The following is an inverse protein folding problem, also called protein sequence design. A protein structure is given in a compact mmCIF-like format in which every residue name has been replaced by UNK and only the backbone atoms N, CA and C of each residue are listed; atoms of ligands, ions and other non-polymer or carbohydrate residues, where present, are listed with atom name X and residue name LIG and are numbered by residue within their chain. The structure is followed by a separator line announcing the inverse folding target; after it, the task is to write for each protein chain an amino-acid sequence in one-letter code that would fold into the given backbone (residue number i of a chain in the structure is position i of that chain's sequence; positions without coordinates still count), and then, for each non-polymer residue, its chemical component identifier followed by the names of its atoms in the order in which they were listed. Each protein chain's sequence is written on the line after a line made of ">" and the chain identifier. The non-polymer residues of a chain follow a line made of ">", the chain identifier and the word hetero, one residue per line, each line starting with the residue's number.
data_IF_190277722796
#
_entry.id   IF_190277722796
#
_cell.length_a   1.000
_cell.length_b   1.000
_cell.length_c   1.000
_cell.angle_alpha   90.00
_cell.angle_beta   90.00
_cell.angle_gamma   90.00
#
_symmetry.space_group_name_H-M   'P 1'
#
loop_
_entity.id
_entity.type
_entity.pdbx_description
1 polymer ?
#
# COMPACT_ATOMS: atom_id res chain seq x y z
N UNK A 1 15.26 -16.83 37.43
CA UNK A 1 14.36 -16.89 36.11
C UNK A 1 15.14 -16.75 35.22
N UNK A 2 15.56 -17.08 34.00
CA UNK A 2 16.22 -16.77 32.79
C UNK A 2 15.86 -16.10 31.73
N UNK A 3 15.29 -14.54 31.87
CA UNK A 3 14.88 -14.20 30.42
C UNK A 3 15.72 -14.22 29.28
N UNK A 4 15.78 -15.01 28.38
CA UNK A 4 16.22 -14.92 27.07
C UNK A 4 15.96 -14.29 26.15
N UNK A 5 16.97 -13.44 25.92
CA UNK A 5 16.60 -12.27 24.90
C UNK A 5 16.46 -12.79 23.78
N UNK A 6 15.55 -13.39 23.23
CA UNK A 6 15.61 -13.48 21.75
C UNK A 6 15.91 -12.63 21.07
N UNK A 7 17.46 -12.25 20.45
CA UNK A 7 17.37 -11.48 19.44
C UNK A 7 17.20 -12.64 18.03
N UNK A 8 15.84 -12.10 17.92
CA UNK A 8 15.10 -11.85 16.74
C UNK A 8 16.05 -11.45 15.41
N UNK A 9 17.23 -11.22 15.20
CA UNK A 9 17.59 -10.17 14.01
C UNK A 9 17.63 -11.10 12.87
N UNK A 10 16.00 -11.28 12.37
CA UNK A 10 16.12 -11.98 10.82
C UNK A 10 17.10 -11.47 9.96
N UNK A 11 18.42 -12.29 9.52
CA UNK A 11 19.39 -11.54 8.67
C UNK A 11 19.00 -11.21 7.25
N UNK A 12 18.12 -10.06 6.84
CA UNK A 12 17.86 -9.64 5.84
C UNK A 12 19.42 -9.30 4.78
N UNK A 13 19.28 -10.25 3.93
CA UNK A 13 20.52 -10.29 2.59
C UNK A 13 20.94 -9.45 1.46
N UNK A 14 19.36 -8.87 1.48
CA UNK A 14 19.85 -7.90 0.15
C UNK A 14 18.14 -7.61 0.48
N UNK A 15 18.35 -6.00 -0.29
CA UNK A 15 16.95 -5.07 -0.45
C UNK A 15 16.71 -5.49 -2.15
N UNK A 16 15.66 -5.26 -2.58
CA UNK A 16 15.03 -5.20 -4.54
C UNK A 16 14.49 -3.96 -4.15
N UNK A 17 14.66 -2.95 -5.22
CA UNK A 17 13.51 -2.05 -5.25
C UNK A 17 12.48 -2.46 -6.10
N UNK A 18 11.13 -2.17 -5.63
CA UNK A 18 9.91 -2.86 -6.38
C UNK A 18 9.56 -1.39 -6.43
N UNK A 19 8.70 -1.47 -7.74
CA UNK A 19 8.10 -0.04 -8.32
C UNK A 19 6.40 -0.07 -7.68
N UNK A 20 6.05 1.10 -6.89
CA UNK A 20 4.78 1.19 -6.49
C UNK A 20 4.39 2.15 -6.68
N UNK A 21 2.78 2.25 -6.58
CA UNK A 21 1.85 3.34 -7.41
C UNK A 21 1.78 4.52 -6.16
N UNK A 22 2.00 5.71 -5.95
CA UNK A 22 2.11 6.80 -4.74
C UNK A 22 1.47 7.77 -4.66
N UNK A 23 0.72 8.30 -4.17
CA UNK A 23 0.26 9.44 -3.46
C UNK A 23 0.78 10.04 -2.54
N UNK A 24 1.21 10.72 -2.75
CA UNK A 24 2.29 11.59 -1.35
C UNK A 24 1.52 13.04 -1.29
N UNK A 25 1.18 13.67 -0.07
CA UNK A 25 1.31 14.84 -0.04
C UNK A 25 1.34 16.06 -0.39
N UNK A 26 2.76 15.84 -1.28
CA UNK A 26 3.85 16.66 -1.36
C UNK A 26 3.42 16.57 -2.90
N UNK A 27 2.98 15.85 -3.34
CA UNK A 27 2.37 15.91 -5.14
C UNK A 27 1.23 15.98 -5.30
N UNK A 28 1.08 16.88 -6.25
CA UNK A 28 -0.10 17.05 -7.25
C UNK A 28 -0.96 15.93 -7.89
N UNK A 29 -0.13 14.97 -8.10
CA UNK A 29 -1.20 13.75 -9.21
C UNK A 29 -0.13 12.60 -8.40
N UNK A 30 -1.14 11.21 -8.61
CA UNK A 30 -0.48 10.10 -8.82
C UNK A 30 0.42 9.87 -9.51
N UNK A 31 1.79 8.83 -8.95
CA UNK A 31 2.53 8.97 -9.48
C UNK A 31 3.49 7.70 -9.14
N UNK A 32 4.24 6.88 -9.76
CA UNK A 32 5.05 5.85 -9.74
C UNK A 32 6.30 6.36 -8.55
N UNK A 33 6.56 5.15 -7.64
CA UNK A 33 7.52 5.28 -6.59
C UNK A 33 8.14 3.67 -6.79
N UNK A 34 9.50 4.49 -6.37
CA UNK A 34 10.23 2.82 -5.69
C UNK A 34 10.38 2.67 -4.30
N UNK A 35 9.58 1.41 -3.77
CA UNK A 35 9.94 1.18 -2.41
C UNK A 35 10.75 -0.36 -2.53
N UNK A 36 11.63 -0.08 -1.41
CA UNK A 36 12.63 -0.82 -1.09
C UNK A 36 12.11 -1.87 -0.05
N UNK A 37 12.60 -3.14 -0.84
CA UNK A 37 11.94 -5.12 0.02
C UNK A 37 13.23 -5.28 0.61
N UNK A 38 13.52 -5.23 1.70
CA UNK A 38 14.19 -6.84 2.36
C UNK A 38 13.82 -7.68 2.10
N UNK A 39 14.89 -8.55 1.64
CA UNK A 39 14.69 -10.18 1.30
C UNK A 39 15.24 -10.83 2.36
N UNK A 40 14.61 -11.72 3.27
CA UNK A 40 15.05 -12.58 4.32
C UNK A 40 15.85 -13.82 3.83
N UNK A 41 16.76 -14.32 3.99
CA UNK A 41 17.60 -15.66 3.64
C UNK A 41 16.53 -16.78 3.40
N UNK A 42 15.40 -16.85 4.18
CA UNK A 42 14.54 -18.35 3.86
C UNK A 42 13.64 -17.88 2.86
N UNK A 43 13.76 -17.27 1.84
CA UNK A 43 13.00 -16.99 0.67
C UNK A 43 12.17 -15.93 0.20
N UNK A 44 11.74 -15.33 -0.46
CA UNK A 44 10.58 -13.96 -1.35
C UNK A 44 9.09 -14.04 -0.68
N UNK A 45 8.41 -14.87 0.28
CA UNK A 45 7.65 -15.28 1.18
C UNK A 45 7.55 -14.32 2.81
N UNK A 46 8.98 -14.16 2.70
CA UNK A 46 9.63 -13.71 4.05
C UNK A 46 10.29 -12.19 3.52
N UNK A 47 9.78 -11.46 2.71
CA UNK A 47 9.61 -9.81 2.13
C UNK A 47 8.97 -8.84 3.07
N UNK A 48 10.30 -7.60 3.33
CA UNK A 48 9.46 -7.01 4.41
C UNK A 48 9.77 -5.51 3.24
N UNK A 49 8.18 -4.57 3.42
CA UNK A 49 8.20 -3.43 2.22
C UNK A 49 8.86 -2.85 3.62
N UNK A 50 9.72 -1.38 2.87
CA UNK A 50 10.37 -0.27 3.61
C UNK A 50 9.48 1.22 3.21
N UNK A 51 8.03 0.84 2.86
CA UNK A 51 7.78 2.31 2.26
C UNK A 51 7.80 3.69 3.22
N UNK A 52 8.98 3.54 3.87
CA UNK A 52 9.44 4.80 4.80
C UNK A 52 10.26 5.33 3.59
N UNK A 53 10.41 4.11 2.69
CA UNK A 53 11.51 5.56 1.28
C UNK A 53 10.74 6.38 0.81
N UNK A 54 9.50 6.10 0.88
CA UNK A 54 8.60 6.91 -0.01
C UNK A 54 7.70 7.86 1.40
N UNK A 55 7.71 7.26 2.32
CA UNK A 55 6.57 8.04 3.60
C UNK A 55 7.36 8.90 4.26
N UNK A 56 8.46 8.67 4.40
CA UNK A 56 9.21 9.40 5.87
C UNK A 56 9.86 8.55 6.48
N UNK A 57 10.86 8.53 7.24
CA UNK A 57 11.27 7.74 8.09
C UNK A 57 10.41 7.61 9.59
N UNK A 58 10.10 9.18 9.98
CA UNK A 58 9.15 9.57 11.14
C UNK A 58 8.06 9.60 10.98
N UNK A 59 7.06 9.03 9.82
CA UNK A 59 6.08 8.57 9.67
C UNK A 59 5.33 7.45 10.55
N UNK A 60 4.35 7.66 11.39
CA UNK A 60 3.84 6.63 11.82
C UNK A 60 3.12 5.83 10.50
N UNK A 61 3.45 4.82 9.85
CA UNK A 61 2.84 3.78 8.68
C UNK A 61 2.39 3.03 9.54
N UNK A 62 1.02 3.04 8.61
CA UNK A 62 -0.08 1.76 8.95
C UNK A 62 -0.25 1.39 7.65
N UNK A 63 -0.50 -0.33 7.87
CA UNK A 63 -1.02 -0.61 6.20
C UNK A 63 -2.60 -1.31 6.44
N UNK A 64 -2.89 -1.77 5.20
CA UNK A 64 -3.79 -2.34 5.00
C UNK A 64 -3.77 -3.24 4.03
N UNK A 65 -4.77 -4.34 3.73
CA UNK A 65 -4.72 -5.52 2.69
C UNK A 65 -5.99 -5.49 2.38
N UNK A 66 -5.96 -5.36 0.71
CA UNK A 66 -7.12 -4.87 0.22
C UNK A 66 -7.02 -6.33 -1.22
N UNK A 67 -8.50 -6.97 -1.35
CA UNK A 67 -8.37 -7.87 -2.50
C UNK A 67 -9.22 -7.02 -3.38
N UNK A 68 -8.98 -6.94 -4.81
CA UNK A 68 -9.77 -6.84 -5.86
C UNK A 68 -10.30 -8.29 -6.94
N UNK A 69 -11.22 -7.89 -7.59
CA UNK A 69 -11.82 -8.71 -8.45
C UNK A 69 -11.39 -8.06 -10.07
N UNK A 70 -10.63 -8.83 -10.92
CA UNK A 70 -10.78 -7.77 -12.25
C UNK A 70 -11.56 -8.41 -12.63
N UNK A 71 -11.50 -8.30 -14.10
CA UNK A 71 -12.27 -8.38 -15.32
C UNK A 71 -12.02 -9.66 -15.60
N UNK A 72 -11.01 -10.56 -15.12
CA UNK A 72 -10.78 -11.67 -15.60
C UNK A 72 -11.43 -13.06 -14.44
N UNK A 73 -12.26 -11.79 -13.48
CA UNK A 73 -12.64 -12.85 -12.23
C UNK A 73 -11.37 -13.44 -11.76
N UNK A 74 -10.31 -12.96 -11.71
CA UNK A 74 -9.16 -13.05 -10.78
C UNK A 74 -8.88 -12.16 -9.69
N UNK A 75 -8.66 -13.07 -8.50
CA UNK A 75 -8.35 -12.12 -7.36
C UNK A 75 -6.82 -11.05 -7.08
N UNK A 76 -6.91 -10.52 -7.44
CA UNK A 76 -5.63 -9.25 -7.53
C UNK A 76 -5.81 -8.67 -5.95
N UNK A 77 -4.21 -8.98 -5.01
CA UNK A 77 -4.77 -8.12 -4.03
C UNK A 77 -3.04 -7.25 -4.00
N UNK A 78 -3.78 -6.53 -3.23
CA UNK A 78 -2.56 -5.04 -3.09
C UNK A 78 -2.10 -4.58 -1.40
N UNK A 79 -1.28 -4.27 -1.08
CA UNK A 79 -0.85 -3.52 0.05
C UNK A 79 -1.19 -2.24 0.25
N UNK A 80 -1.32 -1.54 1.07
CA UNK A 80 -1.78 0.28 0.96
C UNK A 80 -1.25 0.28 2.52
N UNK A 81 0.11 1.16 1.80
CA UNK A 81 1.02 1.65 3.42
C UNK A 81 0.36 3.01 3.32
N UNK A 82 0.22 3.46 4.56
CA UNK A 82 -0.32 4.78 4.48
C UNK A 82 -0.27 5.57 5.99
N UNK A 83 0.03 6.60 5.80
CA UNK A 83 0.08 7.57 7.12
C UNK A 83 -1.07 8.71 7.03
N UNK A 84 -1.47 9.20 8.12
CA UNK A 84 -2.87 9.97 8.42
C UNK A 84 -2.74 10.81 9.75
N UNK A 85 -2.64 12.31 9.16
CA UNK A 85 -2.49 13.29 10.22
C UNK A 85 -3.22 14.20 10.07
N UNK A 86 -4.23 14.19 10.99
CA UNK A 86 -5.64 15.53 10.95
C UNK A 86 -5.15 17.01 10.63
N UNK A 87 -3.75 17.10 10.83
CA UNK A 87 -2.97 18.11 10.48
C UNK A 87 -2.70 18.17 9.75
N UNK A 88 -2.11 17.89 8.99
CA UNK A 88 -1.72 17.82 7.38
C UNK A 88 -3.25 17.93 5.97
N UNK A 89 -2.28 19.16 5.14
CA UNK A 89 -2.92 19.54 4.24
C UNK A 89 -4.30 18.31 3.71
N UNK A 90 -4.86 18.68 3.07
CA UNK A 90 -5.46 17.54 2.01
C UNK A 90 -4.86 17.48 1.14
N UNK A 91 -5.15 16.14 0.65
CA UNK A 91 -3.95 14.93 -0.10
C UNK A 91 -4.21 15.38 -1.50
N UNK A 92 -3.79 16.31 -2.53
CA UNK A 92 -3.95 16.81 -3.94
C UNK A 92 -4.05 15.58 -4.87
N UNK A 93 -3.12 14.95 -4.64
CA UNK A 93 -3.18 13.74 -5.28
C UNK A 93 -3.89 12.44 -5.37
N UNK A 94 -4.80 12.73 -4.07
CA UNK A 94 -5.96 11.76 -3.73
C UNK A 94 -7.26 12.56 -4.48
N UNK A 95 -7.00 13.86 -4.28
CA UNK A 95 -8.73 14.22 -4.73
C UNK A 95 -8.60 14.48 -6.30
N UNK A 96 -7.43 14.03 -6.81
CA UNK A 96 -7.02 13.96 -8.26
C UNK A 96 -7.95 13.05 -8.68
N UNK A 97 -7.90 11.53 -7.83
CA UNK A 97 -9.09 10.43 -8.09
C UNK A 97 -10.37 10.74 -8.47
N UNK A 98 -10.97 11.34 -7.12
CA UNK A 98 -12.26 11.71 -6.94
C UNK A 98 -11.99 13.30 -6.21
N UNK A 99 -12.97 14.15 -6.64
CA UNK A 99 -12.57 15.49 -5.81
C UNK A 99 -13.31 15.60 -4.65
N UNK A 100 -14.24 15.06 -4.39
CA UNK A 100 -14.58 14.92 -3.13
C UNK A 100 -14.12 14.17 -1.91
N UNK A 101 -13.08 13.78 -1.93
CA UNK A 101 -12.10 12.79 -1.14
C UNK A 101 -11.47 13.71 -0.67
N UNK A 102 -11.24 13.48 0.54
CA UNK A 102 -10.45 14.64 1.90
C UNK A 102 -9.55 13.88 2.35
N UNK A 103 -9.33 13.09 2.06
CA UNK A 103 -7.36 12.29 3.00
C UNK A 103 -6.44 13.03 3.39
N UNK A 104 -6.02 12.99 4.46
CA UNK A 104 -5.08 13.97 4.74
C UNK A 104 -4.01 13.05 5.38
N UNK A 105 -2.90 12.75 4.47
CA UNK A 105 -1.48 12.17 4.94
C UNK A 105 -0.93 11.50 3.34
N UNK A 106 -0.12 10.67 3.24
CA UNK A 106 -0.03 9.68 1.92
C UNK A 106 -0.37 8.33 1.90
N UNK A 107 -0.38 7.79 0.79
CA UNK A 107 -0.81 6.63 0.20
C UNK A 107 0.59 5.96 -0.52
N UNK A 108 0.91 4.67 -0.43
CA UNK A 108 1.58 4.15 -1.54
C UNK A 108 1.04 2.59 -1.48
N UNK A 109 0.93 2.04 -2.81
CA UNK A 109 -0.17 0.95 -3.00
C UNK A 109 0.77 0.22 -3.88
N UNK A 110 1.12 -1.27 -3.42
CA UNK A 110 1.84 -2.18 -3.76
C UNK A 110 0.86 -3.25 -4.01
N UNK A 111 1.40 -3.93 -5.17
CA UNK A 111 0.98 -5.25 -5.90
C UNK A 111 1.40 -6.50 -5.14
N UNK A 112 0.53 -7.62 -4.42
CA UNK A 112 1.42 -8.56 -4.32
C UNK A 112 0.73 -9.49 -5.12
N UNK A 113 1.71 -10.68 -5.46
CA UNK A 113 2.03 -11.98 -6.51
C UNK A 113 1.08 -13.23 -5.42
N UNK A 114 0.94 -13.91 -6.71
CA UNK A 114 0.19 -15.06 -5.87
C UNK A 114 0.65 -15.68 -4.87
N UNK A 115 2.05 -15.87 -4.82
CA UNK A 115 2.73 -16.22 -3.47
C UNK A 115 3.28 -15.46 -2.09
N UNK A 116 2.16 -14.07 -2.38
CA UNK A 116 2.43 -12.87 -1.59
C UNK A 116 3.51 -11.88 -1.39
N UNK A 117 4.57 -12.70 -3.00
CA UNK A 117 5.67 -11.64 -3.00
C UNK A 117 5.19 -10.23 -3.22
N UNK A 118 5.79 -9.35 -3.07
CA UNK A 118 5.77 -7.81 -3.59
C UNK A 118 6.07 -7.63 -5.16
N UNK A 119 4.93 -7.42 -6.05
CA UNK A 119 5.69 -7.21 -7.38
C UNK A 119 5.57 -5.68 -7.71
N UNK A 120 5.88 -5.59 -9.12
CA UNK A 120 6.05 -4.28 -10.15
C UNK A 120 4.47 -3.73 -9.99
N UNK A 121 3.51 -2.75 -9.78
CA UNK A 121 3.30 -2.11 -10.52
C UNK A 121 3.38 -2.06 -12.07
N UNK A 122 2.78 -2.82 -13.08
CA UNK A 122 2.96 -2.70 -14.10
C UNK A 122 1.26 -1.63 -14.54
N UNK A 123 1.28 -1.47 -16.29
CA UNK A 123 0.26 -0.41 -16.51
C UNK A 123 -1.08 -0.59 -16.19
N UNK A 124 -1.70 -1.53 -16.44
CA UNK A 124 -3.02 -2.10 -15.83
C UNK A 124 -3.20 -2.03 -14.65
N UNK A 125 -1.87 -2.45 -13.70
CA UNK A 125 -2.47 -2.21 -12.03
C UNK A 125 -2.54 -1.09 -11.66
N UNK A 126 -1.97 -0.34 -12.20
CA UNK A 126 -1.96 1.93 -12.15
C UNK A 126 -3.57 2.16 -11.81
N UNK A 127 -4.67 1.56 -12.89
CA UNK A 127 -6.18 2.01 -12.64
C UNK A 127 -6.63 1.32 -11.54
N UNK A 128 -6.63 0.02 -11.30
CA UNK A 128 -6.54 -0.81 -9.94
C UNK A 128 -6.53 -0.41 -8.85
N UNK A 129 -4.89 0.62 -8.82
CA UNK A 129 -4.51 1.04 -7.50
C UNK A 129 -5.19 2.20 -7.10
N UNK A 130 -5.45 2.87 -8.46
CA UNK A 130 -6.25 4.09 -8.43
C UNK A 130 -7.79 3.89 -8.25
N UNK A 131 -8.59 2.71 -8.52
CA UNK A 131 -9.23 2.58 -7.56
C UNK A 131 -9.57 2.24 -6.17
N UNK A 132 -8.75 1.14 -5.96
CA UNK A 132 -8.47 0.80 -4.50
C UNK A 132 -8.50 1.75 -3.41
N UNK A 133 -6.97 2.84 -4.10
CA UNK A 133 -7.55 4.12 -3.32
C UNK A 133 -8.32 4.90 -2.83
N UNK A 134 -9.26 5.08 -3.55
CA UNK A 134 -10.35 5.88 -3.81
C UNK A 134 -11.81 5.29 -2.89
N UNK A 135 -11.47 3.82 -2.96
CA UNK A 135 -12.42 2.92 -2.03
C UNK A 135 -11.88 2.99 -0.32
N UNK A 136 -10.44 2.66 -0.45
CA UNK A 136 -10.19 3.19 1.00
C UNK A 136 -10.52 4.29 1.36
N UNK A 137 -10.44 5.38 0.90
CA UNK A 137 -10.45 6.56 1.35
C UNK A 137 -11.73 6.71 1.71
N UNK A 138 -13.08 6.32 1.20
CA UNK A 138 -14.14 6.33 0.94
C UNK A 138 -14.15 5.60 2.66
N UNK A 139 -14.24 4.59 2.19
CA UNK A 139 -14.59 3.64 3.75
C UNK A 139 -14.15 4.10 4.73
N UNK A 140 -12.64 4.20 5.03
CA UNK A 140 -12.19 5.24 6.25
C UNK A 140 -12.41 6.64 6.59
N UNK A 141 -12.90 7.24 5.55
CA UNK A 141 -13.91 8.18 6.47
C UNK A 141 -15.62 8.38 6.51
N UNK A 142 -15.66 7.42 5.87
CA UNK A 142 -17.13 6.67 6.80
C UNK A 142 -17.35 6.46 7.87
N UNK A 143 -16.15 6.40 8.59
CA UNK A 143 -15.91 5.97 10.34
C UNK A 143 -16.35 4.84 10.75
N UNK A 144 -16.10 3.72 9.63
CA UNK A 144 -16.49 2.26 10.09
C UNK A 144 -14.97 1.71 10.03
N UNK A 145 -14.90 1.38 11.50
CA UNK A 145 -13.29 0.78 12.12
C UNK A 145 -13.22 -0.45 11.32
N UNK A 146 -13.83 -1.31 10.14
CA UNK A 146 -13.37 -2.59 10.16
C UNK A 146 -12.48 -3.35 8.76
N UNK A 147 -11.27 -2.91 9.23
CA UNK A 147 -10.31 -3.12 8.28
C UNK A 147 -9.24 -4.54 8.77
N UNK A 148 -9.95 -5.66 8.50
CA UNK A 148 -8.43 -6.70 8.82
C UNK A 148 -8.35 -6.91 7.32
N UNK A 149 -9.34 -7.47 6.34
CA UNK A 149 -9.75 -8.07 5.26
C UNK A 149 -10.62 -7.40 4.41
N UNK A 150 -10.09 -6.38 3.09
CA UNK A 150 -11.22 -5.82 2.77
C UNK A 150 -11.54 -6.46 1.13
N UNK A 151 -12.36 -7.09 0.76
CA UNK A 151 -13.15 -8.05 -0.17
C UNK A 151 -13.73 -6.78 -1.08
N UNK A 152 -13.11 -6.31 -1.93
CA UNK A 152 -13.79 -5.48 -3.11
C UNK A 152 -13.99 -6.48 -4.36
N UNK A 153 -15.31 -6.49 -4.92
CA UNK A 153 -16.29 -7.00 -5.77
C UNK A 153 -15.93 -6.17 -6.95
N UNK A 154 -15.38 -5.54 -7.82
CA UNK A 154 -15.31 -4.73 -9.29
C UNK A 154 -16.05 -5.47 -10.36
N UNK A 155 -16.97 -5.51 -10.46
CA UNK A 155 -17.26 -5.72 -12.16
C UNK A 155 -17.35 -4.09 -12.69
N UNK A 156 -16.58 -3.82 -13.54
CA UNK A 156 -16.35 -2.62 -14.16
C UNK A 156 -15.92 -2.66 -15.78
N UNK A 157 -16.88 -2.35 -16.54
CA UNK A 157 -16.96 -2.55 -18.14
C UNK A 157 -15.68 -1.07 -18.60
N UNK A 158 -14.38 -1.25 -18.90
CA UNK A 158 -13.42 -0.44 -19.25
C UNK A 158 -13.19 -0.19 -20.94
#
# INVERSE_FOLDING_TARGET
>A
MNLRKHQVGEKYQTSVAVRARSYLCSSTRPSSGMVLVAMSKRGPSSAFAIPETLLGRQSSVRQCLVSVVDHAEAVVRYIIFYTHRPSYPANTAVRKLNRFLEWRGSLVVMRLGVSDSLVNIRGSDRKNADIVVEQFVLLTEGGEKLFKDMHLDFAYDI
#
